data_IF_701707778771
#
_entry.id   IF_701707778771
#
_cell.length_a   1.000
_cell.length_b   1.000
_cell.length_c   1.000
_cell.angle_alpha   90.00
_cell.angle_beta   90.00
_cell.angle_gamma   90.00
#
_symmetry.space_group_name_H-M   'P 1'
#
loop_
_entity.id
_entity.type
_entity.pdbx_description
1 polymer ?
#
# COMPACT_ATOMS: atom_id res chain seq x y z
N UNK A 1 39.00 12.17 -19.35
CA UNK A 1 39.35 10.89 -19.74
C UNK A 1 39.24 9.94 -18.17
N UNK A 2 38.19 8.54 -18.51
CA UNK A 2 37.72 7.65 -17.82
C UNK A 2 38.18 7.62 -15.98
N UNK A 3 36.61 7.42 -15.91
CA UNK A 3 36.53 6.27 -15.24
C UNK A 3 37.19 5.51 -13.76
N UNK A 4 36.07 5.34 -12.98
CA UNK A 4 36.41 4.14 -12.25
C UNK A 4 35.64 4.54 -10.53
N UNK A 5 34.42 4.27 -9.99
CA UNK A 5 33.95 3.42 -9.05
C UNK A 5 32.53 3.16 -8.52
N UNK A 6 31.99 2.71 -9.25
CA UNK A 6 30.67 2.45 -8.70
C UNK A 6 30.40 1.66 -8.03
N UNK A 7 29.37 1.47 -7.22
CA UNK A 7 28.82 0.43 -6.43
C UNK A 7 29.27 -0.27 -5.07
N UNK A 8 28.67 0.40 -3.65
CA UNK A 8 28.76 -0.74 -2.62
C UNK A 8 27.65 0.71 -1.69
N UNK A 9 26.41 -0.11 -1.64
CA UNK A 9 25.52 0.22 -0.56
C UNK A 9 23.87 -0.18 -0.91
N UNK A 10 23.92 -1.08 -0.71
CA UNK A 10 21.94 -1.49 -0.85
C UNK A 10 21.65 -2.75 -0.88
N UNK A 11 22.29 -3.23 0.36
CA UNK A 11 21.73 -5.10 1.08
C UNK A 11 21.08 -4.91 2.31
N UNK A 12 19.89 -4.63 2.52
CA UNK A 12 19.69 -5.63 4.31
C UNK A 12 17.85 -4.88 4.45
N UNK A 13 17.53 -5.69 4.30
CA UNK A 13 16.06 -5.45 4.50
C UNK A 13 14.53 -6.28 3.72
N UNK A 14 14.40 -7.28 2.90
CA UNK A 14 13.49 -8.31 2.68
C UNK A 14 13.71 -9.52 3.17
N UNK A 15 13.10 -9.80 4.30
CA UNK A 15 13.17 -11.11 5.33
C UNK A 15 11.24 -10.69 4.94
N UNK A 16 10.23 -11.92 4.77
CA UNK A 16 10.78 -13.55 3.98
C UNK A 16 9.78 -13.85 3.80
N UNK A 17 9.15 -14.28 2.54
CA UNK A 17 7.76 -15.10 1.88
C UNK A 17 8.50 -15.77 0.59
N UNK A 18 9.27 -17.70 1.35
CA UNK A 18 9.27 -18.66 0.50
C UNK A 18 8.93 -19.98 0.98
N UNK A 19 7.83 -20.35 0.34
CA UNK A 19 7.75 -21.68 -0.20
C UNK A 19 7.67 -22.76 0.65
N UNK A 20 6.76 -23.45 1.31
CA UNK A 20 6.64 -24.95 1.19
C UNK A 20 6.84 -25.90 0.05
N UNK A 21 7.96 -26.88 -0.05
CA UNK A 21 7.42 -27.61 -1.03
C UNK A 21 7.41 -29.05 0.14
N UNK A 22 6.55 -29.61 -1.08
CA UNK A 22 5.66 -30.97 -0.29
C UNK A 22 6.75 -32.24 -0.29
N UNK A 23 7.17 -32.94 0.55
CA UNK A 23 8.05 -34.24 -0.07
C UNK A 23 7.05 -35.08 0.15
N UNK A 24 6.26 -35.55 -0.87
CA UNK A 24 5.97 -36.93 -0.69
C UNK A 24 6.36 -38.04 -2.06
N UNK A 25 7.18 -38.70 -1.40
CA UNK A 25 8.07 -40.27 -1.67
C UNK A 25 8.16 -41.39 -0.80
N UNK A 26 7.07 -42.22 -0.84
CA UNK A 26 7.14 -43.07 0.21
C UNK A 26 6.60 -44.55 -0.38
N UNK A 27 7.34 -44.78 -1.08
CA UNK A 27 7.21 -46.85 -1.62
C UNK A 27 5.95 -47.72 -1.51
N UNK A 28 5.40 -48.33 -2.61
CA UNK A 28 4.49 -49.04 -2.59
C UNK A 28 5.01 -50.44 -2.73
N UNK A 29 4.88 -51.33 -1.39
CA UNK A 29 4.86 -52.87 -2.08
C UNK A 29 3.79 -53.66 -1.36
N UNK A 30 3.84 -55.15 -1.49
CA UNK A 30 2.42 -55.30 -1.89
C UNK A 30 2.08 -56.64 -0.89
N UNK A 31 0.45 -56.84 -0.57
CA UNK A 31 -0.27 -57.46 -0.51
C UNK A 31 0.27 -58.79 0.98
N UNK A 32 -1.11 -58.81 1.37
CA UNK A 32 -1.01 -59.97 2.82
C UNK A 32 -2.61 -59.86 3.47
N UNK A 33 -3.67 -60.22 3.01
CA UNK A 33 -4.90 -61.13 3.35
C UNK A 33 -5.44 -60.88 5.23
N UNK A 34 -6.71 -60.92 4.50
CA UNK A 34 -7.71 -61.36 6.01
C UNK A 34 -8.36 -60.33 6.51
N UNK A 35 -9.89 -59.75 6.84
CA UNK A 35 -10.75 -59.92 6.93
C UNK A 35 -10.72 -59.41 8.67
N UNK A 36 -11.57 -57.92 8.71
CA UNK A 36 -12.55 -57.70 9.89
C UNK A 36 -13.29 -56.86 9.53
N UNK A 37 -14.77 -57.02 9.13
CA UNK A 37 -15.69 -56.11 9.05
C UNK A 37 -15.82 -55.16 11.02
N UNK A 38 -15.15 -54.24 10.80
CA UNK A 38 -16.12 -53.04 11.95
C UNK A 38 -16.30 -52.13 11.25
N UNK A 39 -17.79 -52.15 11.75
CA UNK A 39 -18.46 -50.79 11.13
C UNK A 39 -18.94 -49.80 12.46
N UNK A 40 -17.52 -49.11 12.70
CA UNK A 40 -17.22 -48.46 13.84
C UNK A 40 -17.57 -47.17 12.81
N UNK A 41 -18.71 -46.22 12.94
CA UNK A 41 -18.83 -45.09 12.56
C UNK A 41 -17.32 -44.19 12.91
N UNK A 42 -17.36 -43.65 11.42
CA UNK A 42 -15.60 -42.88 11.06
C UNK A 42 -16.69 -41.46 11.95
N UNK A 43 -16.89 -40.74 12.86
CA UNK A 43 -16.86 -39.68 13.36
C UNK A 43 -15.60 -39.04 12.35
N UNK A 44 -16.06 -38.55 11.22
CA UNK A 44 -15.47 -37.41 10.64
C UNK A 44 -14.95 -36.51 11.50
N UNK A 45 -13.78 -36.53 11.78
CA UNK A 45 -13.22 -35.89 13.17
C UNK A 45 -12.72 -34.53 12.19
N UNK A 46 -13.91 -33.40 12.56
CA UNK A 46 -13.15 -32.23 11.81
C UNK A 46 -11.88 -32.35 12.13
N UNK A 47 -10.72 -32.20 11.39
CA UNK A 47 -9.78 -31.86 11.39
C UNK A 47 -9.59 -30.18 12.35
N UNK A 48 -8.98 -30.35 13.29
CA UNK A 48 -9.27 -29.07 14.54
C UNK A 48 -8.09 -28.12 13.29
N UNK A 49 -8.63 -27.17 13.33
CA UNK A 49 -7.73 -26.13 11.97
C UNK A 49 -6.78 -25.60 13.34
N UNK A 50 -5.46 -25.72 12.38
CA UNK A 50 -4.11 -25.12 13.67
C UNK A 50 -4.59 -23.79 13.81
N UNK A 51 -4.83 -23.09 15.14
CA UNK A 51 -4.88 -21.91 15.27
C UNK A 51 -4.24 -20.81 14.71
N UNK A 52 -2.83 -21.31 14.89
CA UNK A 52 -1.37 -20.23 14.90
C UNK A 52 -1.54 -20.18 12.52
N UNK A 53 -1.90 -21.55 12.09
CA UNK A 53 -2.25 -21.00 10.32
C UNK A 53 -3.39 -20.33 9.96
N UNK A 54 -5.06 -20.62 10.71
CA UNK A 54 -5.91 -19.99 10.78
C UNK A 54 -5.67 -18.34 11.11
N UNK A 55 -5.60 -18.09 11.60
CA UNK A 55 -4.64 -16.59 12.34
C UNK A 55 -3.85 -15.74 11.18
N UNK A 56 -2.92 -16.27 10.80
CA UNK A 56 -2.02 -16.28 9.68
C UNK A 56 -2.46 -16.13 8.45
N UNK A 57 -3.48 -17.00 8.13
CA UNK A 57 -4.69 -16.67 7.13
C UNK A 57 -5.66 -15.19 7.13
N UNK A 58 -6.15 -15.31 8.31
CA UNK A 58 -6.79 -14.08 8.57
C UNK A 58 -5.89 -12.78 8.30
N UNK A 59 -4.91 -12.87 8.86
CA UNK A 59 -4.06 -11.79 8.34
C UNK A 59 -3.48 -11.59 6.97
N UNK A 60 -3.33 -12.79 6.16
CA UNK A 60 -2.99 -12.48 5.10
C UNK A 60 -4.34 -11.73 3.97
N UNK A 61 -5.96 -12.51 4.62
CA UNK A 61 -6.68 -11.89 3.66
C UNK A 61 -7.27 -10.55 4.17
N UNK A 62 -7.07 -9.65 5.37
CA UNK A 62 -6.91 -8.46 5.61
C UNK A 62 -5.41 -7.76 4.74
N UNK A 63 -4.40 -8.30 4.98
CA UNK A 63 -3.60 -7.81 4.04
C UNK A 63 -3.72 -7.27 2.87
N UNK A 64 -4.51 -8.40 1.92
CA UNK A 64 -4.89 -8.43 0.54
C UNK A 64 -5.82 -7.58 0.95
N UNK A 65 -7.04 -7.18 1.55
CA UNK A 65 -8.03 -6.33 1.52
C UNK A 65 -7.87 -4.85 1.83
N UNK A 66 -6.43 -4.87 2.34
CA UNK A 66 -5.90 -3.21 2.69
C UNK A 66 -5.45 -2.73 1.50
N UNK A 67 -4.46 -4.04 0.89
CA UNK A 67 -3.98 -3.46 -0.37
C UNK A 67 -4.66 -3.31 -1.25
N UNK A 68 -5.77 -3.71 -1.58
CA UNK A 68 -6.37 -3.52 -2.65
C UNK A 68 -7.73 -2.28 -2.67
N UNK A 69 -7.41 -1.29 -1.25
CA UNK A 69 -8.03 -0.29 -0.73
C UNK A 69 -6.82 1.21 -1.19
N UNK A 70 -5.47 0.55 -1.28
CA UNK A 70 -4.33 1.33 -1.35
C UNK A 70 -3.46 1.01 -2.28
N UNK A 71 -4.13 1.71 -3.16
CA UNK A 71 -3.00 1.34 -4.63
C UNK A 71 -1.83 2.21 -4.36
N UNK A 72 -1.52 2.90 -4.00
CA UNK A 72 -0.23 3.60 -3.65
C UNK A 72 0.72 3.15 -2.76
N UNK A 73 0.15 2.14 -1.68
CA UNK A 73 0.48 1.74 -1.02
C UNK A 73 1.30 0.15 -1.67
N UNK A 74 0.60 -0.32 -2.56
CA UNK A 74 1.05 -1.17 -3.21
C UNK A 74 2.17 -1.24 -3.79
N UNK A 75 2.09 -0.05 -4.62
CA UNK A 75 3.27 0.67 -6.00
C UNK A 75 4.41 0.55 -5.17
N UNK A 76 4.66 1.43 -3.67
CA UNK A 76 5.82 1.49 -3.11
C UNK A 76 6.07 -0.08 -2.43
N UNK A 77 5.17 -0.92 -2.01
CA UNK A 77 5.98 -2.16 -2.04
C UNK A 77 6.10 -3.03 -2.94
N UNK A 78 5.83 -2.78 -4.64
CA UNK A 78 5.79 -3.58 -5.86
C UNK A 78 5.65 -4.92 -5.60
N UNK A 79 4.08 -5.12 -5.11
CA UNK A 79 3.33 -5.92 -4.75
C UNK A 79 2.51 -6.42 -6.28
N UNK A 80 2.29 -7.37 -6.80
CA UNK A 80 1.70 -8.20 -7.57
C UNK A 80 0.44 -7.53 -7.43
N UNK A 81 -0.59 -7.84 -8.65
CA UNK A 81 -2.21 -7.34 -8.92
C UNK A 81 -2.67 -8.45 -8.45
N UNK A 82 -2.36 -9.58 -7.84
CA UNK A 82 -2.87 -11.16 -7.19
C UNK A 82 -3.02 -10.76 -5.68
N UNK A 83 -1.83 -9.61 -5.01
CA UNK A 83 -2.21 -9.06 -3.90
C UNK A 83 -2.82 -7.63 -3.61
N UNK A 84 -2.81 -6.95 -4.33
CA UNK A 84 -3.38 -5.59 -4.76
C UNK A 84 -4.33 -5.37 -5.64
N UNK A 85 -5.14 -6.64 -5.61
CA UNK A 85 -6.16 -6.37 -7.20
C UNK A 85 -5.70 -5.77 -8.32
N UNK A 86 -6.47 -6.09 -9.36
CA UNK A 86 -6.21 -5.79 -10.82
C UNK A 86 -5.96 -4.09 -11.23
N UNK A 87 -5.36 -4.42 -11.88
CA UNK A 87 -4.84 -2.42 -12.16
C UNK A 87 -5.15 -1.74 -10.84
N UNK A 88 -4.17 -1.63 -9.95
CA UNK A 88 -4.15 -0.56 -8.97
C UNK A 88 -3.04 -0.01 -9.38
N UNK A 89 -2.22 0.32 -10.66
CA UNK A 89 -1.19 1.40 -10.85
C UNK A 89 -2.18 2.17 -11.58
N UNK A 90 -3.27 1.63 -12.21
CA UNK A 90 -4.12 3.05 -12.62
C UNK A 90 -4.65 4.17 -12.20
N UNK A 91 -5.17 3.38 -10.77
CA UNK A 91 -5.72 4.52 -10.09
C UNK A 91 -4.84 4.88 -9.12
N UNK A 92 -5.57 6.21 -8.11
CA UNK A 92 -5.09 6.71 -6.87
C UNK A 92 -6.00 6.67 -5.73
N UNK A 93 -5.62 6.34 -4.37
CA UNK A 93 -7.19 6.25 -2.95
C UNK A 93 -7.84 7.63 -3.35
N UNK A 94 -8.48 7.42 -2.63
CA UNK A 94 -9.47 8.73 -1.93
C UNK A 94 -8.84 9.03 -0.71
N UNK A 95 -8.63 10.62 -0.13
CA UNK A 95 -8.56 11.49 0.66
C UNK A 95 -9.42 12.45 1.23
N UNK A 96 -10.72 12.08 1.02
CA UNK A 96 -11.64 12.66 1.45
C UNK A 96 -12.18 12.47 2.58
N UNK A 97 -13.69 12.56 3.25
CA UNK A 97 -14.29 12.15 4.50
C UNK A 97 -14.16 10.38 4.09
N UNK A 98 -15.05 10.18 3.68
CA UNK A 98 -15.61 8.87 3.07
C UNK A 98 -14.32 7.78 2.90
N UNK A 99 -13.47 8.48 2.93
CA UNK A 99 -12.09 7.21 2.87
C UNK A 99 -11.61 7.08 4.18
N UNK A 100 -11.73 8.63 4.96
CA UNK A 100 -11.35 8.22 6.24
C UNK A 100 -12.23 7.07 7.04
N UNK A 101 -13.19 7.74 6.99
CA UNK A 101 -14.70 6.62 7.87
C UNK A 101 -14.24 4.90 7.14
N UNK A 102 -13.74 5.02 6.31
CA UNK A 102 -13.56 3.64 5.63
C UNK A 102 -12.04 2.65 6.43
N UNK A 103 -11.06 4.00 6.42
CA UNK A 103 -10.03 3.96 7.26
C UNK A 103 -10.02 3.17 8.95
N UNK A 104 -11.45 4.16 9.38
CA UNK A 104 -11.56 3.54 10.97
C UNK A 104 -12.36 2.69 10.82
N UNK A 105 -13.29 2.03 10.04
CA UNK A 105 -13.97 0.97 9.99
C UNK A 105 -13.12 -0.46 9.70
N UNK A 106 -11.97 0.22 8.79
CA UNK A 106 -11.00 -1.22 8.81
C UNK A 106 -9.98 -1.67 9.68
N UNK A 107 -9.97 -0.78 10.12
CA UNK A 107 -8.80 -0.75 11.18
C UNK A 107 -10.07 -1.42 12.37
N UNK A 108 -11.28 -1.02 13.04
CA UNK A 108 -11.90 -1.25 13.84
C UNK A 108 -12.37 -3.08 13.67
N UNK A 109 -12.91 -3.35 12.18
CA UNK A 109 -13.16 -4.43 11.92
C UNK A 109 -11.98 -5.63 12.55
N UNK A 110 -10.79 -5.21 11.96
CA UNK A 110 -9.54 -6.13 11.84
C UNK A 110 -9.33 -6.41 13.37
N UNK A 111 -9.63 -5.06 14.08
CA UNK A 111 -9.09 -5.17 15.33
C UNK A 111 -10.24 -5.90 16.74
N UNK A 112 -11.43 -6.12 16.08
CA UNK A 112 -12.27 -7.00 16.70
C UNK A 112 -12.01 -8.15 16.35
N UNK A 113 -11.80 -9.05 15.12
CA UNK A 113 -11.67 -9.77 14.29
C UNK A 113 -10.34 -10.92 15.25
N UNK A 114 -9.32 -9.67 14.80
CA UNK A 114 -7.86 -9.90 16.06
C UNK A 114 -8.13 -10.64 17.84
N UNK A 115 -8.96 -9.20 17.93
CA UNK A 115 -9.52 -9.80 19.87
C UNK A 115 -9.82 -11.19 19.62
N UNK A 116 -10.85 -11.71 18.62
CA UNK A 116 -11.24 -13.32 19.01
C UNK A 116 -10.44 -14.38 18.89
N UNK A 117 -8.98 -14.03 18.56
CA UNK A 117 -8.30 -14.65 18.78
C UNK A 117 -7.46 -15.36 19.87
N UNK A 118 -7.42 -16.18 20.46
CA UNK A 118 -6.65 -16.62 22.09
C UNK A 118 -5.30 -16.69 21.80
N UNK A 119 -4.25 -15.15 21.74
CA UNK A 119 -3.19 -15.00 22.10
C UNK A 119 -2.34 -16.71 22.44
N UNK A 120 -2.86 -17.55 24.05
CA UNK A 120 -2.20 -18.34 24.47
C UNK A 120 -2.26 -19.82 23.78
N UNK A 121 -3.19 -19.73 22.28
CA UNK A 121 -2.98 -20.86 21.65
C UNK A 121 -2.17 -20.64 20.36
N UNK A 122 -1.79 -19.50 20.39
CA UNK A 122 -0.71 -19.31 18.81
C UNK A 122 0.53 -19.64 19.38
N UNK A 123 1.06 -20.15 18.60
CA UNK A 123 2.52 -20.50 18.40
C UNK A 123 3.87 -19.97 17.46
N UNK A 124 4.73 -19.88 17.71
CA UNK A 124 5.92 -19.33 16.68
C UNK A 124 5.97 -17.90 16.13
N UNK A 125 6.22 -17.92 14.82
CA UNK A 125 5.70 -16.58 14.47
C UNK A 125 4.29 -15.94 14.42
N UNK A 126 3.20 -16.84 14.15
CA UNK A 126 2.15 -16.13 15.22
C UNK A 126 1.73 -15.59 16.16
N UNK A 127 1.84 -16.19 16.92
CA UNK A 127 2.31 -15.69 18.56
C UNK A 127 2.72 -13.70 18.70
N UNK A 128 3.87 -13.82 17.68
CA UNK A 128 4.89 -12.33 17.84
C UNK A 128 4.23 -11.50 16.81
N UNK A 129 3.44 -12.04 15.60
CA UNK A 129 2.20 -11.31 14.72
C UNK A 129 1.26 -10.58 15.20
N UNK A 130 0.73 -11.49 15.99
CA UNK A 130 -0.73 -11.31 17.13
C UNK A 130 0.05 -9.93 17.57
N UNK A 131 1.17 -10.08 18.44
CA UNK A 131 1.71 -8.91 19.32
C UNK A 131 1.87 -7.71 18.68
N UNK A 132 2.50 -8.05 17.69
CA UNK A 132 2.78 -6.60 16.74
C UNK A 132 1.48 -6.19 15.91
N UNK A 133 1.01 -6.82 15.27
CA UNK A 133 -0.74 -6.50 15.06
C UNK A 133 -1.73 -5.92 15.88
N UNK A 134 -1.68 -6.37 17.18
CA UNK A 134 -1.87 -6.13 17.75
C UNK A 134 -1.96 -4.23 18.22
N UNK A 135 -0.63 -4.56 18.48
CA UNK A 135 0.10 -3.25 18.85
C UNK A 135 -0.60 -2.14 18.25
N UNK A 136 -0.14 -2.28 16.99
CA UNK A 136 -0.42 -1.79 15.74
C UNK A 136 -1.72 -1.07 15.73
N UNK A 137 -2.24 -1.88 15.48
CA UNK A 137 -4.12 -1.44 15.67
C UNK A 137 -4.43 -0.94 16.44
N UNK A 138 -4.16 -1.17 17.65
CA UNK A 138 -4.87 -0.51 19.37
C UNK A 138 -3.74 0.79 18.77
N UNK A 139 -2.97 1.14 18.62
CA UNK A 139 -2.65 2.28 18.10
C UNK A 139 -3.25 3.14 17.00
N UNK A 140 -3.34 2.85 16.31
CA UNK A 140 -4.48 3.25 14.59
C UNK A 140 -5.82 3.52 15.99
N UNK A 141 -6.24 2.63 16.39
CA UNK A 141 -7.39 3.07 17.26
C UNK A 141 -7.85 4.17 17.69
N UNK A 142 -6.46 4.17 19.08
CA UNK A 142 -6.48 5.58 19.82
C UNK A 142 -6.15 6.73 18.88
N UNK A 143 -5.59 6.82 17.56
CA UNK A 143 -5.23 7.93 16.90
C UNK A 143 -6.86 8.45 15.38
N UNK A 144 -7.22 7.24 15.89
CA UNK A 144 -8.96 7.11 14.59
C UNK A 144 -10.14 7.50 15.98
N UNK A 145 -9.83 7.52 16.97
CA UNK A 145 -10.55 8.68 17.90
C UNK A 145 -10.72 10.08 17.67
N UNK A 146 -10.28 10.69 16.97
CA UNK A 146 -9.85 12.17 16.65
C UNK A 146 -10.50 11.96 14.96
N UNK A 147 -11.39 12.84 14.93
CA UNK A 147 -12.00 13.39 13.53
C UNK A 147 -11.29 14.12 12.68
N UNK A 148 -10.01 14.74 13.35
CA UNK A 148 -9.34 15.07 12.26
C UNK A 148 -7.95 15.00 11.85
N UNK A 149 -6.89 15.14 11.27
CA UNK A 149 -5.72 14.95 10.75
C UNK A 149 -5.73 13.81 9.56
N UNK A 150 -6.88 13.23 8.93
CA UNK A 150 -7.46 12.11 8.27
C UNK A 150 -7.71 10.79 8.99
N UNK A 151 -7.21 9.50 8.94
CA UNK A 151 -6.92 8.53 9.49
C UNK A 151 -6.36 7.80 9.02
N UNK A 152 -6.15 6.14 9.80
CA UNK A 152 -5.14 4.94 9.53
C UNK A 152 -6.11 3.64 9.77
N UNK A 153 -5.32 2.81 8.60
CA UNK A 153 -6.42 1.41 8.60
C UNK A 153 -5.43 0.85 9.93
N UNK A 154 -4.31 0.95 10.06
CA UNK A 154 -2.94 0.26 10.96
C UNK A 154 -2.19 1.60 11.12
N UNK A 155 -1.19 0.68 12.18
CA UNK A 155 -0.49 1.89 13.47
C UNK A 155 0.78 2.47 12.85
N UNK A 156 0.38 2.73 11.03
CA UNK A 156 2.02 3.40 10.41
C UNK A 156 0.82 4.30 8.97
N UNK A 157 1.35 5.55 8.93
CA UNK A 157 1.36 5.90 7.29
C UNK A 157 -0.38 6.34 6.77
N UNK A 158 -0.33 7.35 6.09
CA UNK A 158 -1.89 7.63 5.25
C UNK A 158 -2.39 6.16 5.06
N UNK A 159 -3.30 5.67 4.73
CA UNK A 159 -4.41 5.03 4.15
C UNK A 159 -3.82 4.56 2.85
N UNK A 160 -2.63 5.26 2.26
CA UNK A 160 -2.02 5.19 0.76
C UNK A 160 -0.58 5.38 0.60
N UNK A 161 0.42 5.70 1.79
CA UNK A 161 1.64 5.80 2.16
C UNK A 161 2.70 5.24 3.25
N UNK A 162 3.48 4.54 3.16
CA UNK A 162 4.55 4.06 3.86
C UNK A 162 5.59 5.30 5.15
N UNK A 163 4.89 6.59 4.57
CA UNK A 163 5.47 7.60 5.10
C UNK A 163 4.53 7.36 6.81
N UNK A 164 5.58 7.33 7.60
CA UNK A 164 4.43 7.08 8.95
C UNK A 164 3.80 8.31 9.76
N UNK A 165 3.82 9.28 8.93
CA UNK A 165 3.14 10.25 9.70
C UNK A 165 1.48 10.65 10.27
N UNK A 166 1.03 9.45 9.86
CA UNK A 166 -0.79 8.90 10.15
C UNK A 166 -1.15 9.74 11.54
N UNK A 167 -0.05 9.55 12.39
CA UNK A 167 -0.22 9.87 13.77
C UNK A 167 -0.11 11.46 14.31
N UNK A 168 0.43 11.96 12.86
CA UNK A 168 0.23 13.69 13.39
C UNK A 168 -0.98 14.11 13.54
N UNK A 169 -1.96 15.16 13.79
CA UNK A 169 -2.62 15.72 13.93
C UNK A 169 -3.07 16.62 12.95
N UNK A 170 -2.18 16.90 11.97
CA UNK A 170 -2.40 17.67 10.95
C UNK A 170 -1.94 16.97 9.62
N UNK A 171 -3.33 17.18 8.62
CA UNK A 171 -3.10 15.93 7.29
C UNK A 171 -2.63 16.44 6.07
N UNK A 172 -1.93 17.98 6.05
CA UNK A 172 -0.98 18.48 5.66
C UNK A 172 -0.19 18.54 6.49
N UNK A 173 1.26 18.99 5.79
CA UNK A 173 2.07 20.02 6.54
C UNK A 173 3.59 20.15 5.49
N UNK A 174 4.51 21.38 6.02
CA UNK A 174 5.48 20.98 4.58
C UNK A 174 6.17 19.66 4.73
N UNK A 175 6.13 18.95 5.13
CA UNK A 175 7.58 17.62 5.29
C UNK A 175 6.51 16.56 4.51
N UNK A 176 5.51 16.60 4.85
CA UNK A 176 4.13 15.28 4.95
C UNK A 176 2.87 15.74 4.43
N UNK A 177 2.26 14.95 3.33
CA UNK A 177 0.80 15.23 2.77
C UNK A 177 0.43 15.02 1.56
N UNK A 178 -0.30 14.26 0.30
CA UNK A 178 -0.64 13.86 -0.74
C UNK A 178 0.03 14.66 -1.66
N UNK A 179 -0.21 15.76 -1.55
CA UNK A 179 1.11 17.16 -2.12
C UNK A 179 2.58 16.65 -2.52
N UNK A 180 2.84 15.96 -1.73
CA UNK A 180 4.48 15.90 -1.58
C UNK A 180 4.36 14.25 -2.02
N UNK A 181 3.56 13.33 -1.55
CA UNK A 181 3.42 11.66 -1.52
C UNK A 181 3.30 11.27 -3.59
N UNK A 182 2.18 11.81 -3.62
CA UNK A 182 1.91 11.62 -4.99
C UNK A 182 2.62 11.97 -5.84
N UNK A 183 3.29 13.41 -5.80
CA UNK A 183 4.21 13.38 -6.92
C UNK A 183 5.14 12.85 -6.96
N UNK A 184 5.91 12.20 -5.55
CA UNK A 184 7.15 11.98 -5.51
C UNK A 184 6.97 10.01 -6.01
N UNK A 185 5.55 9.58 -6.04
CA UNK A 185 5.58 7.93 -5.93
C UNK A 185 5.52 8.10 -7.77
N UNK A 186 4.53 8.93 -8.45
CA UNK A 186 4.59 8.79 -9.97
C UNK A 186 6.32 8.81 -10.33
N UNK A 187 7.07 10.03 -9.85
CA UNK A 187 8.44 9.89 -10.21
C UNK A 187 9.33 8.97 -10.03
N UNK A 188 9.28 8.66 -8.87
CA UNK A 188 10.16 7.70 -8.45
C UNK A 188 9.59 6.23 -8.27
N UNK A 189 8.48 5.81 -7.94
CA UNK A 189 8.03 4.42 -7.79
C UNK A 189 7.17 3.67 -8.85
N UNK A 190 6.62 4.71 -9.45
CA UNK A 190 5.64 4.45 -10.69
C UNK A 190 6.55 3.39 -12.04
N UNK A 191 6.40 2.30 -12.02
CA UNK A 191 7.20 1.92 -13.03
C UNK A 191 7.03 1.88 -14.81
N UNK A 192 7.86 2.16 -15.51
CA UNK A 192 7.52 2.26 -16.61
C UNK A 192 8.58 2.23 -17.71
N UNK A 193 8.03 0.88 -18.05
CA UNK A 193 8.78 -0.57 -18.60
C UNK A 193 7.61 -0.90 -19.78
N UNK A 194 6.73 -0.89 -20.07
CA UNK A 194 5.47 -0.35 -21.34
C UNK A 194 4.52 0.36 -21.54
N UNK A 195 3.85 0.48 -22.78
CA UNK A 195 2.62 0.71 -23.05
C UNK A 195 1.65 1.24 -22.13
N UNK A 196 1.69 0.19 -21.48
CA UNK A 196 0.30 0.08 -20.45
C UNK A 196 0.77 0.14 -19.19
N UNK A 197 1.95 0.63 -18.84
CA UNK A 197 2.70 1.00 -17.98
C UNK A 197 2.79 2.73 -17.85
N UNK A 198 2.76 3.25 -18.96
CA UNK A 198 2.98 4.41 -19.45
C UNK A 198 1.43 4.87 -19.32
N UNK A 199 0.25 4.43 -19.94
CA UNK A 199 -1.10 4.89 -20.35
C UNK A 199 -1.19 4.52 -18.18
N UNK A 200 -1.36 3.42 -17.46
CA UNK A 200 -1.28 3.57 -15.99
C UNK A 200 -0.87 5.07 -15.14
N UNK A 201 0.45 4.98 -15.83
CA UNK A 201 1.08 6.55 -15.10
C UNK A 201 0.23 7.84 -15.53
N UNK A 202 -0.52 7.83 -17.18
CA UNK A 202 -0.81 8.93 -17.41
C UNK A 202 -2.62 8.68 -16.69
N UNK A 203 -3.37 7.97 -16.55
CA UNK A 203 -4.03 7.54 -15.66
C UNK A 203 -4.46 7.95 -14.07
N UNK A 204 -3.15 8.14 -13.53
CA UNK A 204 -2.97 8.42 -12.45
C UNK A 204 -2.77 9.68 -11.86
N UNK A 205 -2.17 10.17 -13.03
CA UNK A 205 -1.85 11.79 -13.74
C UNK A 205 -2.95 12.37 -13.24
N UNK A 206 -3.72 11.99 -14.07
CA UNK A 206 -5.14 12.82 -14.19
C UNK A 206 -6.45 12.55 -13.31
N UNK A 207 -5.91 11.97 -12.63
CA UNK A 207 -6.48 11.40 -11.10
C UNK A 207 -6.10 12.88 -10.04
N UNK A 208 -4.81 12.79 -10.34
CA UNK A 208 -3.89 13.91 -9.33
C UNK A 208 -4.93 15.02 -8.99
N UNK A 209 -5.77 15.89 -9.84
CA UNK A 209 -6.24 16.97 -9.14
C UNK A 209 -7.35 16.86 -8.30
N UNK A 210 -8.29 15.24 -8.65
CA UNK A 210 -9.28 14.60 -7.44
C UNK A 210 -8.81 14.75 -6.04
N UNK A 211 -7.95 13.89 -6.20
CA UNK A 211 -7.08 13.25 -4.89
C UNK A 211 -6.19 14.80 -4.65
N UNK A 212 -6.10 15.84 -4.69
CA UNK A 212 -5.70 16.53 -3.98
C UNK A 212 -6.72 17.25 -4.31
N UNK A 213 -7.66 18.03 -4.52
CA UNK A 213 -9.08 18.67 -3.96
C UNK A 213 -9.59 18.39 -2.92
N UNK A 214 -9.56 16.36 -2.68
CA UNK A 214 -9.96 16.27 -1.56
C UNK A 214 -9.31 15.96 -0.20
N UNK A 215 -7.90 16.21 -0.44
CA UNK A 215 -7.11 16.10 0.36
C UNK A 215 -6.86 17.93 1.06
N UNK A 216 -7.34 18.61 0.40
CA UNK A 216 -7.34 20.25 0.60
C UNK A 216 -8.96 20.04 1.32
N UNK A 217 -10.40 19.29 1.06
CA UNK A 217 -10.94 19.88 1.45
C UNK A 217 -11.14 19.02 3.09
N UNK A 218 -10.07 17.87 3.32
CA UNK A 218 -9.66 17.20 4.65
C UNK A 218 -9.10 18.58 5.27
N UNK A 219 -7.98 18.83 4.94
CA UNK A 219 -7.16 20.12 5.35
C UNK A 219 -8.40 21.32 5.80
N UNK A 220 -9.20 21.90 4.91
CA UNK A 220 -10.34 22.87 5.29
C UNK A 220 -10.62 22.32 6.26
N UNK A 221 -11.67 21.32 6.83
CA UNK A 221 -12.09 20.94 7.38
C UNK A 221 -11.81 20.94 8.95
N UNK A 222 -10.98 20.22 9.07
CA UNK A 222 -9.80 20.12 10.20
C UNK A 222 -9.52 22.00 10.34
N UNK A 223 -8.96 22.49 9.71
CA UNK A 223 -8.82 24.01 10.06
C UNK A 223 -10.24 24.84 10.34
N UNK A 224 -11.55 24.28 9.87
CA UNK A 224 -12.99 24.95 10.39
C UNK A 224 -12.62 24.92 11.69
N UNK A 225 -12.23 23.71 12.37
CA UNK A 225 -12.70 23.65 13.75
C UNK A 225 -11.05 23.77 14.77
N UNK A 226 -10.57 24.31 14.15
CA UNK A 226 -9.10 25.15 14.74
C UNK A 226 -7.82 23.93 14.56
N UNK A 227 -8.33 22.88 13.98
CA UNK A 227 -6.78 22.30 13.87
C UNK A 227 -6.12 22.08 12.70
N UNK A 228 -5.39 23.11 12.51
CA UNK A 228 -4.60 23.90 11.78
C UNK A 228 -2.98 23.65 11.73
N UNK A 229 -2.27 23.23 11.13
CA UNK A 229 -0.65 23.19 10.88
C UNK A 229 -0.19 24.88 11.68
N UNK A 230 1.17 24.87 12.06
CA UNK A 230 1.36 26.72 12.57
C UNK A 230 1.91 27.15 11.25
N UNK A 231 1.96 28.12 11.54
CA UNK A 231 1.60 29.42 10.44
C UNK A 231 3.37 28.76 9.58
N UNK A 232 4.49 28.96 9.99
CA UNK A 232 5.37 28.31 8.89
C UNK A 232 5.37 26.78 8.11
N UNK A 233 4.14 26.27 8.76
CA UNK A 233 4.22 24.81 7.85
C UNK A 233 2.99 24.70 6.84
N UNK A 234 2.25 26.04 6.90
CA UNK A 234 0.97 26.46 5.87
C UNK A 234 2.11 27.17 4.79
N UNK A 235 3.14 28.45 5.63
CA UNK A 235 3.95 28.81 4.31
C UNK A 235 4.55 27.97 3.49
N UNK A 236 5.17 26.94 3.92
CA UNK A 236 6.03 25.75 3.28
C UNK A 236 5.48 25.04 2.73
N UNK A 237 3.84 24.44 2.71
CA UNK A 237 3.10 23.85 1.92
C UNK A 237 2.40 24.77 0.97
N UNK A 238 2.00 25.91 0.82
CA UNK A 238 2.05 27.18 0.09
C UNK A 238 3.61 27.06 -1.18
N UNK A 239 4.23 27.87 -0.36
CA UNK A 239 6.07 27.67 -1.04
C UNK A 239 5.84 26.52 -1.87
N UNK A 240 5.57 25.18 -1.51
CA UNK A 240 6.04 24.36 -2.14
C UNK A 240 5.06 23.65 -3.61
N UNK A 241 3.50 23.81 -2.97
CA UNK A 241 2.87 24.13 -4.10
C UNK A 241 2.90 25.15 -5.42
N UNK A 242 3.03 26.32 -4.94
CA UNK A 242 3.43 27.27 -6.10
C UNK A 242 4.27 26.77 -7.15
N UNK A 243 5.73 26.43 -5.95
CA UNK A 243 6.91 26.35 -6.72
C UNK A 243 6.84 25.36 -7.97
N UNK A 244 5.39 24.39 -7.21
CA UNK A 244 5.07 23.17 -8.18
C UNK A 244 4.42 23.68 -9.48
N UNK A 245 3.74 24.79 -9.24
CA UNK A 245 2.47 24.74 -10.42
C UNK A 245 3.25 25.83 -11.12
N UNK A 246 4.25 26.47 -10.67
CA UNK A 246 5.29 27.78 -11.39
C UNK A 246 5.42 28.11 -13.04
N UNK A 247 6.05 26.51 -13.11
CA UNK A 247 6.62 26.08 -14.93
C UNK A 247 5.32 25.84 -15.94
N UNK A 248 5.67 26.21 -17.35
CA UNK A 248 5.27 25.49 -18.47
C UNK A 248 4.47 24.11 -18.14
N UNK A 249 3.73 23.32 -18.38
CA UNK A 249 3.33 21.97 -17.92
C UNK A 249 4.25 21.09 -18.71
N UNK A 250 4.81 21.34 -20.06
CA UNK A 250 5.63 20.60 -20.49
C UNK A 250 6.86 20.51 -19.82
N UNK A 251 7.40 21.46 -19.21
CA UNK A 251 8.79 21.40 -18.26
C UNK A 251 8.64 20.61 -16.79
N UNK A 252 7.35 20.05 -16.93
CA UNK A 252 7.08 20.05 -14.90
C UNK A 252 7.65 18.85 -15.13
N UNK A 253 8.01 18.69 -13.55
CA UNK A 253 8.97 17.19 -13.30
C UNK A 253 8.17 16.31 -13.75
N UNK A 254 6.79 16.29 -13.64
CA UNK A 254 6.22 14.59 -13.47
C UNK A 254 6.08 14.55 -14.98
N UNK A 255 5.52 15.27 -15.92
CA UNK A 255 6.08 15.07 -17.69
C UNK A 255 7.77 14.59 -18.14
N UNK A 256 9.21 15.78 -17.62
CA UNK A 256 10.29 15.46 -17.87
C UNK A 256 10.65 13.98 -17.54
N UNK A 257 10.23 13.65 -16.02
CA UNK A 257 10.45 12.07 -15.88
C UNK A 257 9.83 11.21 -16.30
N UNK A 258 8.59 11.35 -17.06
CA UNK A 258 7.91 10.42 -18.03
C UNK A 258 8.69 10.16 -19.42
N UNK A 259 9.08 11.13 -19.66
CA UNK A 259 9.91 11.38 -21.34
C UNK A 259 11.20 10.76 -20.56
N UNK A 260 12.09 11.20 -19.41
CA UNK A 260 13.34 10.37 -19.35
C UNK A 260 13.12 8.55 -19.36
N UNK A 261 11.96 8.52 -18.74
CA UNK A 261 11.66 7.01 -17.98
C UNK A 261 11.18 6.38 -19.33
N UNK A 262 10.63 7.01 -20.27
CA UNK A 262 9.77 5.83 -21.81
C UNK A 262 11.41 6.04 -22.65
N UNK A 263 12.37 6.50 -22.40
CA UNK A 263 13.35 6.44 -23.24
C UNK A 263 14.06 4.71 -23.10
N UNK A 264 13.98 3.79 -22.08
CA UNK A 264 14.45 2.69 -21.69
C UNK A 264 13.23 1.56 -22.18
N UNK A 265 11.97 2.35 -23.05
CA UNK A 265 10.40 1.09 -23.45
C UNK A 265 11.04 0.84 -24.87
N UNK A 266 11.29 -0.40 -24.98
CA UNK A 266 11.57 -0.93 -26.14
C UNK A 266 10.16 -1.17 -27.05
N UNK A 267 10.61 -0.77 -28.21
CA UNK A 267 10.02 -0.62 -29.56
C UNK A 267 8.83 0.54 -29.63
N UNK A 268 8.77 1.18 -28.29
CA UNK A 268 8.56 2.51 -28.81
C UNK A 268 8.73 3.44 -29.64
N UNK A 269 8.08 4.11 -30.56
CA UNK A 269 8.53 5.18 -31.44
C UNK A 269 8.54 6.66 -30.99
N UNK A 270 9.41 7.15 -31.49
CA UNK A 270 9.71 8.49 -30.85
C UNK A 270 8.46 9.61 -31.41
N UNK A 271 7.34 9.78 -32.47
CA UNK A 271 6.30 9.98 -32.34
C UNK A 271 5.10 9.57 -31.07
N UNK A 272 5.01 8.14 -30.67
CA UNK A 272 4.36 7.80 -29.59
C UNK A 272 4.83 8.57 -28.41
N UNK A 273 6.53 8.51 -28.32
CA UNK A 273 6.88 9.37 -27.15
C UNK A 273 6.21 10.78 -27.10
N UNK A 274 6.42 11.25 -28.24
CA UNK A 274 6.13 12.76 -27.71
C UNK A 274 4.35 12.84 -27.66
N UNK A 275 3.58 12.04 -28.25
CA UNK A 275 2.13 11.85 -28.03
C UNK A 275 1.85 11.84 -26.24
N UNK A 276 2.87 11.03 -25.59
CA UNK A 276 2.11 10.74 -24.47
C UNK A 276 2.45 11.71 -23.43
N UNK A 277 4.14 12.34 -23.69
CA UNK A 277 4.30 13.66 -23.02
C UNK A 277 3.89 14.58 -23.52
N UNK A 278 2.99 15.05 -24.68
CA UNK A 278 1.88 15.85 -24.77
C UNK A 278 0.90 15.54 -24.15
N UNK A 279 0.38 14.87 -23.93
CA UNK A 279 -0.88 13.71 -22.97
C UNK A 279 -0.85 14.58 -21.78
N UNK A 280 0.37 13.95 -21.14
CA UNK A 280 1.03 13.98 -20.02
C UNK A 280 0.69 15.51 -19.56
N UNK A 281 1.23 16.61 -20.41
CA UNK A 281 1.50 17.82 -20.25
C UNK A 281 0.20 18.84 -20.28
N UNK A 282 -0.80 17.62 -20.74
CA UNK A 282 -2.24 18.22 -21.03
C UNK A 282 -3.87 17.96 -19.47
N UNK A 283 -2.77 17.32 -18.65
CA UNK A 283 -3.36 16.85 -17.05
C UNK A 283 -2.86 17.48 -16.52
#
# INVERSE_FOLDING_TARGET
>A
MRETSFSIMLKVGAAGLALLAAASCGRGDKAGDARSANAGGAAEAAAQTDPSADFLAMADRHARAFLATAPEAATELGVSEDLAGENYLTRLGAYGFSAHQAARAMNEDFLQELRGYDRGALSGTAAITYDVLKNAYDTAARRNQFDFGGATPFGAGLPNSGDSWAMTPYFMTQLTGPHLALPRMLMSQHPIDSREHIEAYLARLGEMGRALDEAGETFSTDAGIGMAPPRFAIDGILTSLRNFVAGPPASHPLVVTLEEKMASVDGLAEEERAAYAARAARL
#
